data_IF_173668155993
#
_entry.id   IF_173668155993
#
_cell.length_a   1.000
_cell.length_b   1.000
_cell.length_c   1.000
_cell.angle_alpha   90.00
_cell.angle_beta   90.00
_cell.angle_gamma   90.00
#
_symmetry.space_group_name_H-M   'P 1'
#
loop_
_entity.id
_entity.type
_entity.pdbx_description
1 polymer ?
#
# COMPACT_ATOMS: atom_id res chain seq x y z
N UNK A 1 25.83 16.87 8.95
CA UNK A 1 26.22 15.26 8.60
C UNK A 1 25.70 15.92 6.94
N UNK A 2 26.09 15.21 6.00
CA UNK A 2 25.54 15.66 4.69
C UNK A 2 24.55 15.72 4.57
N UNK A 3 23.50 16.72 3.44
CA UNK A 3 21.98 16.65 3.27
C UNK A 3 21.61 15.43 2.67
N UNK A 4 22.33 14.79 1.74
CA UNK A 4 22.32 13.44 1.42
C UNK A 4 21.86 12.41 2.34
N UNK A 5 22.67 12.01 3.27
CA UNK A 5 22.73 10.82 4.25
C UNK A 5 21.41 11.41 5.47
N UNK A 6 21.11 12.62 5.89
CA UNK A 6 19.73 13.01 6.42
C UNK A 6 18.67 12.36 5.71
N UNK A 7 18.34 12.81 4.32
CA UNK A 7 16.85 12.28 3.39
C UNK A 7 16.78 10.89 3.49
N UNK A 8 18.15 10.30 3.37
CA UNK A 8 18.32 8.88 3.56
C UNK A 8 17.85 8.07 4.74
N UNK A 9 18.58 8.89 5.59
CA UNK A 9 17.79 7.91 7.05
C UNK A 9 16.15 8.23 7.74
N UNK A 10 15.76 9.38 6.92
CA UNK A 10 14.24 10.03 7.00
C UNK A 10 13.44 8.49 5.81
N UNK A 11 14.04 8.82 4.71
CA UNK A 11 13.39 8.03 3.66
C UNK A 11 13.19 6.58 4.16
N UNK A 12 14.19 6.06 4.58
CA UNK A 12 14.43 4.40 5.70
C UNK A 12 13.49 4.46 6.34
N UNK A 13 13.43 5.23 7.24
CA UNK A 13 12.48 5.27 8.79
C UNK A 13 10.85 5.33 8.36
N UNK A 14 10.68 5.80 6.87
CA UNK A 14 9.23 5.78 6.30
C UNK A 14 8.98 4.82 6.18
N UNK A 15 9.45 3.68 5.12
CA UNK A 15 9.82 2.94 4.48
C UNK A 15 9.83 1.82 5.51
N UNK A 16 10.46 1.80 6.46
CA UNK A 16 10.35 1.00 7.84
C UNK A 16 9.14 0.91 8.34
N UNK A 17 8.31 1.97 9.10
CA UNK A 17 7.39 2.57 9.45
C UNK A 17 5.86 2.72 8.83
N UNK A 18 6.13 2.80 7.93
CA UNK A 18 4.72 2.62 6.38
C UNK A 18 4.09 1.11 7.29
N UNK A 19 4.77 0.11 6.46
CA UNK A 19 4.43 -1.22 6.49
C UNK A 19 4.06 -1.80 7.54
N UNK A 20 4.69 -1.29 8.76
CA UNK A 20 4.49 -2.07 10.09
C UNK A 20 3.11 -1.61 10.59
N UNK A 21 2.84 -0.25 10.11
CA UNK A 21 1.89 0.20 10.64
C UNK A 21 0.66 0.09 9.75
N UNK A 22 0.64 -0.68 8.64
CA UNK A 22 -0.03 -1.27 7.55
C UNK A 22 -0.44 -2.93 7.84
N UNK A 23 0.64 -3.38 8.45
CA UNK A 23 -0.15 -4.54 9.08
C UNK A 23 -0.85 -4.90 10.31
N UNK A 24 -0.85 -3.58 11.09
CA UNK A 24 -1.24 -3.43 12.75
C UNK A 24 -2.60 -2.65 12.16
N UNK A 25 -2.90 -1.95 11.11
CA UNK A 25 -4.16 -1.86 10.80
C UNK A 25 -4.83 -2.47 10.10
N UNK A 26 -4.68 -3.70 9.37
CA UNK A 26 -4.85 -4.88 8.61
C UNK A 26 -5.66 -5.71 9.96
N UNK A 27 -4.82 -6.09 11.06
CA UNK A 27 -5.43 -6.73 11.81
C UNK A 27 -6.65 -5.82 12.57
N UNK A 28 -6.40 -4.83 12.94
CA UNK A 28 -7.78 -4.00 13.74
C UNK A 28 -8.77 -4.17 12.78
N UNK A 29 -8.65 -4.03 11.74
CA UNK A 29 -10.04 -3.96 10.44
C UNK A 29 -10.45 -5.67 10.41
N UNK A 30 -9.57 -6.38 10.50
CA UNK A 30 -10.44 -7.88 10.30
C UNK A 30 -10.81 -7.91 11.70
N UNK A 31 -10.29 -7.88 13.14
CA UNK A 31 -10.73 -7.76 14.20
C UNK A 31 -12.05 -7.03 14.61
N UNK A 32 -12.23 -5.88 14.31
CA UNK A 32 -13.21 -4.83 14.15
C UNK A 32 -14.20 -5.06 13.65
N UNK A 33 -14.36 -5.77 12.48
CA UNK A 33 -15.48 -6.24 11.39
C UNK A 33 -15.77 -7.80 11.91
N UNK A 34 -15.06 -8.29 12.55
CA UNK A 34 -15.41 -9.40 13.11
C UNK A 34 -16.88 -9.19 14.79
N UNK A 35 -16.08 -8.66 15.61
CA UNK A 35 -17.30 -7.95 16.61
C UNK A 35 -18.12 -7.61 16.19
N UNK A 36 -17.99 -6.31 15.05
CA UNK A 36 -19.54 -5.84 14.14
C UNK A 36 -20.53 -6.98 14.43
N UNK A 37 -19.70 -8.20 13.73
CA UNK A 37 -20.86 -9.50 13.71
C UNK A 37 -20.91 -10.27 14.40
N UNK A 38 -20.43 -9.73 15.58
CA UNK A 38 -20.36 -11.01 16.67
C UNK A 38 -19.92 -12.31 16.32
N UNK A 39 -18.85 -12.46 15.42
CA UNK A 39 -18.07 -13.49 15.71
C UNK A 39 -16.99 -12.98 15.83
N UNK A 40 -15.67 -14.16 16.21
CA UNK A 40 -14.61 -14.09 16.62
C UNK A 40 -13.82 -14.22 15.50
N UNK A 41 -12.78 -12.67 15.49
CA UNK A 41 -11.95 -12.80 14.42
C UNK A 41 -11.13 -13.73 14.64
N UNK A 42 -9.37 -13.22 14.17
CA UNK A 42 -8.64 -14.63 13.64
C UNK A 42 -8.14 -14.92 14.79
N UNK A 43 -7.88 -16.21 15.33
CA UNK A 43 -7.62 -17.07 16.45
C UNK A 43 -6.71 -17.36 16.14
N UNK A 44 -6.59 -18.28 15.16
CA UNK A 44 -5.82 -19.40 14.75
C UNK A 44 -4.71 -19.50 14.23
N UNK A 45 -4.40 -17.98 13.85
CA UNK A 45 -2.90 -17.91 13.15
C UNK A 45 -1.84 -17.38 13.83
N UNK A 46 -0.97 -18.00 15.15
CA UNK A 46 -0.40 -17.88 16.25
C UNK A 46 -0.70 -16.94 17.65
N UNK A 47 -0.26 -16.44 18.28
CA UNK A 47 -0.83 -16.19 19.75
C UNK A 47 -1.70 -15.06 19.14
N UNK A 48 -3.38 -15.38 19.76
CA UNK A 48 -4.27 -14.43 19.49
C UNK A 48 -4.55 -13.82 17.85
N UNK A 49 -3.92 -14.58 16.93
CA UNK A 49 -4.12 -13.83 15.65
C UNK A 49 -3.29 -12.93 15.32
N UNK A 50 -2.71 -12.64 15.84
CA UNK A 50 -1.30 -11.26 15.60
C UNK A 50 -0.46 -11.82 14.50
N UNK A 51 -0.01 -13.11 14.16
CA UNK A 51 0.88 -13.55 12.90
C UNK A 51 -0.17 -13.54 12.03
N UNK A 52 -1.64 -13.06 11.81
CA UNK A 52 -2.39 -13.35 10.36
C UNK A 52 -2.21 -12.14 9.09
N UNK A 53 -1.30 -11.28 9.28
CA UNK A 53 -0.77 -10.08 8.21
C UNK A 53 0.41 -10.63 7.72
N UNK A 54 1.22 -11.32 8.12
CA UNK A 54 2.37 -11.94 7.90
C UNK A 54 1.98 -13.33 7.06
N UNK A 55 1.20 -13.98 7.94
CA UNK A 55 0.91 -15.10 6.97
C UNK A 55 -0.22 -15.04 5.58
N UNK A 56 -0.76 -14.32 5.33
CA UNK A 56 -1.66 -13.14 4.11
C UNK A 56 -0.33 -13.13 3.66
N UNK A 57 1.02 -12.02 3.65
CA UNK A 57 1.30 -11.46 2.92
C UNK A 57 2.23 -12.58 2.10
N UNK A 58 2.71 -14.18 3.08
CA UNK A 58 3.44 -15.31 2.61
C UNK A 58 2.58 -16.07 1.63
N UNK A 59 1.20 -15.81 2.10
CA UNK A 59 0.53 -16.99 1.09
C UNK A 59 0.43 -16.06 -0.56
N UNK A 60 0.49 -14.94 -0.44
CA UNK A 60 0.37 -13.81 -1.90
C UNK A 60 1.86 -13.92 -2.72
N UNK A 61 3.00 -14.12 -1.83
CA UNK A 61 4.22 -14.97 -2.79
C UNK A 61 3.91 -16.23 -3.06
N UNK A 62 3.25 -17.12 -2.61
CA UNK A 62 3.21 -18.50 -2.86
C UNK A 62 2.03 -18.34 -4.01
N UNK A 63 1.39 -17.51 -4.42
CA UNK A 63 0.40 -17.07 -5.70
C UNK A 63 0.74 -17.31 -6.85
N UNK A 64 0.16 -18.18 -7.84
CA UNK A 64 0.70 -18.18 -8.91
C UNK A 64 0.13 -17.22 -9.76
N UNK A 65 0.97 -16.19 -10.67
CA UNK A 65 0.48 -15.27 -11.30
C UNK A 65 -0.28 -15.97 -12.85
N UNK A 66 -1.41 -15.39 -12.80
CA UNK A 66 -2.09 -15.97 -14.04
C UNK A 66 -2.33 -14.34 -14.04
N UNK A 67 -1.69 -14.37 -15.71
CA UNK A 67 -1.67 -13.34 -16.55
C UNK A 67 -3.29 -13.91 -17.58
N UNK A 68 -4.35 -12.85 -17.66
CA UNK A 68 -5.45 -13.16 -18.60
C UNK A 68 -4.36 -12.99 -20.42
N UNK A 69 -5.03 -13.98 -21.41
CA UNK A 69 -4.26 -14.02 -22.69
C UNK A 69 -4.81 -12.67 -23.15
N UNK A 70 -5.79 -12.22 -22.88
CA UNK A 70 -6.53 -10.88 -23.52
C UNK A 70 -5.93 -9.45 -22.60
N UNK A 71 -4.33 -9.07 -21.99
CA UNK A 71 -4.07 -7.97 -21.83
C UNK A 71 -2.91 -7.59 -22.02
N UNK A 72 -2.19 -6.62 -21.73
CA UNK A 72 -0.93 -6.11 -21.82
C UNK A 72 0.01 -6.40 -20.84
N UNK A 73 0.36 -7.95 -20.88
CA UNK A 73 1.57 -8.61 -20.22
C UNK A 73 2.49 -7.57 -19.54
N UNK A 74 3.24 -6.48 -19.98
CA UNK A 74 3.89 -5.71 -19.34
C UNK A 74 3.20 -4.59 -18.07
N UNK A 75 1.69 -4.03 -18.95
CA UNK A 75 1.33 -3.08 -18.28
C UNK A 75 0.57 -3.86 -16.46
N UNK A 76 0.46 -5.04 -16.85
CA UNK A 76 -0.40 -5.92 -16.24
C UNK A 76 0.58 -6.05 -14.48
N UNK A 77 2.05 -6.40 -15.29
CA UNK A 77 3.01 -6.85 -13.80
C UNK A 77 3.52 -5.29 -13.67
N UNK A 78 3.27 -4.14 -14.26
CA UNK A 78 3.65 -2.95 -13.26
C UNK A 78 3.00 -2.03 -12.80
N UNK A 79 1.54 -2.86 -12.99
CA UNK A 79 0.86 -1.82 -11.99
C UNK A 79 0.74 -1.86 -10.27
N UNK A 80 1.54 -2.84 -10.02
CA UNK A 80 0.70 -3.07 -8.46
C UNK A 80 2.48 -2.13 -7.84
N UNK A 81 3.34 -2.03 -8.63
CA UNK A 81 4.36 -1.46 -8.39
C UNK A 81 4.09 0.19 -8.26
N UNK A 82 3.34 0.43 -9.36
CA UNK A 82 3.20 1.84 -9.45
C UNK A 82 2.48 2.62 -8.02
N UNK A 83 1.38 1.53 -7.86
CA UNK A 83 0.65 2.10 -6.56
C UNK A 83 1.24 1.85 -5.56
N UNK A 84 2.52 1.75 -5.32
CA UNK A 84 3.42 1.32 -3.79
C UNK A 84 4.06 2.83 -4.08
N UNK A 85 4.71 2.84 -5.71
CA UNK A 85 5.22 4.42 -5.36
C UNK A 85 4.88 5.52 -5.29
N UNK A 86 3.16 5.45 -5.76
CA UNK A 86 2.21 6.58 -5.26
C UNK A 86 2.39 6.23 -3.76
N UNK A 87 2.18 5.75 -3.28
CA UNK A 87 1.53 5.53 -1.58
C UNK A 87 3.27 5.95 -0.74
N UNK A 88 4.60 5.43 -1.09
CA UNK A 88 5.56 6.28 -0.68
C UNK A 88 5.69 7.60 -0.63
N UNK A 89 4.92 8.36 -2.17
CA UNK A 89 5.09 9.68 -2.25
C UNK A 89 4.49 10.15 -1.27
N UNK A 90 3.30 9.84 -0.87
CA UNK A 90 2.31 10.18 -0.38
C UNK A 90 2.96 10.33 1.32
N UNK A 91 3.58 9.82 2.08
CA UNK A 91 4.19 9.72 3.11
C UNK A 91 5.14 10.46 3.19
N UNK A 92 5.46 10.99 1.94
CA UNK A 92 6.58 12.46 1.61
C UNK A 92 5.89 13.56 2.16
N UNK A 93 4.81 13.87 2.29
CA UNK A 93 4.02 15.07 2.68
C UNK A 93 3.92 15.20 4.29
N UNK A 94 3.22 14.22 4.73
CA UNK A 94 2.65 14.11 6.25
C UNK A 94 3.68 14.08 6.93
N UNK A 95 3.40 14.96 7.56
CA UNK A 95 4.59 15.37 8.74
C UNK A 95 4.26 14.15 10.00
N UNK A 96 5.49 13.74 10.17
CA UNK A 96 4.93 12.43 11.32
C UNK A 96 5.76 13.06 12.90
N UNK A 97 6.61 13.94 12.85
CA UNK A 97 6.74 14.89 13.90
C UNK A 97 7.72 16.14 13.71
N UNK A 98 7.70 17.50 14.27
CA UNK A 98 8.11 18.75 14.18
C UNK A 98 9.64 18.68 13.30
N UNK A 99 10.41 17.28 13.79
CA UNK A 99 11.44 17.03 13.23
C UNK A 99 11.43 15.83 12.10
N UNK A 100 10.75 15.25 12.11
CA UNK A 100 10.08 13.61 10.94
C UNK A 100 9.54 14.59 9.99
N UNK A 101 10.02 15.53 9.57
CA UNK A 101 9.81 16.17 7.89
C UNK A 101 10.33 15.62 7.04
N UNK A 102 10.08 14.96 6.02
CA UNK A 102 10.99 14.47 5.24
C UNK A 102 11.77 15.32 4.39
N UNK A 103 10.75 16.80 3.63
CA UNK A 103 11.03 17.57 3.16
C UNK A 103 9.54 18.01 3.62
N UNK A 104 10.16 20.25 4.16
CA UNK A 104 9.11 21.16 3.73
C UNK A 104 8.76 21.63 2.73
N UNK A 105 7.72 20.73 2.16
CA UNK A 105 7.16 21.56 0.80
C UNK A 105 6.04 22.54 0.76
N UNK A 106 6.70 23.73 0.67
CA UNK A 106 6.23 24.84 0.32
C UNK A 106 4.21 24.86 -0.59
N UNK A 107 4.49 24.14 -1.36
CA UNK A 107 3.55 23.52 -2.08
C UNK A 107 2.96 22.14 -1.85
N UNK A 108 2.85 21.45 -0.65
CA UNK A 108 2.57 20.36 -0.34
C UNK A 108 1.08 20.13 -0.68
N UNK A 109 0.25 20.91 -0.72
CA UNK A 109 -1.07 20.57 -0.89
C UNK A 109 -1.21 20.04 -2.69
N UNK A 110 -0.23 20.63 -3.38
CA UNK A 110 -0.09 20.48 -4.59
C UNK A 110 0.55 19.25 -5.28
N UNK A 111 1.37 18.97 -4.61
CA UNK A 111 2.32 17.48 -4.19
C UNK A 111 1.03 16.16 -4.02
N UNK A 112 0.34 16.83 -3.32
CA UNK A 112 -0.81 15.74 -3.01
C UNK A 112 -1.94 15.29 -3.84
N UNK A 113 -2.44 16.45 -4.24
CA UNK A 113 -3.12 16.43 -5.63
C UNK A 113 -2.68 15.99 -6.95
N UNK A 114 -1.07 16.18 -7.32
CA UNK A 114 -0.30 16.02 -8.43
C UNK A 114 -0.62 14.13 -8.19
N UNK A 115 -0.08 13.72 -7.05
CA UNK A 115 -0.42 11.84 -6.45
C UNK A 115 -1.59 11.42 -6.78
N UNK A 116 -2.81 12.04 -6.09
CA UNK A 116 -3.76 11.55 -6.19
C UNK A 116 -4.25 11.59 -7.48
N UNK A 117 -4.39 12.33 -8.34
CA UNK A 117 -4.56 12.38 -9.96
C UNK A 117 -3.92 11.16 -10.73
N UNK A 118 -2.34 10.81 -10.69
CA UNK A 118 -1.86 10.08 -10.58
C UNK A 118 -2.08 8.87 -10.17
N UNK A 119 -2.63 8.54 -9.17
CA UNK A 119 -2.78 6.95 -8.58
C UNK A 119 -4.35 7.08 -8.93
N UNK A 120 -5.05 7.66 -9.27
CA UNK A 120 -6.36 7.37 -9.84
C UNK A 120 -6.25 7.13 -11.44
N UNK A 121 -5.14 7.30 -12.44
CA UNK A 121 -4.64 6.62 -13.69
C UNK A 121 -4.49 5.27 -13.82
N UNK A 122 -3.68 5.07 -12.81
CA UNK A 122 -3.03 3.42 -12.80
C UNK A 122 -4.34 2.48 -12.14
N UNK A 123 -5.40 2.97 -11.63
CA UNK A 123 -6.44 2.45 -10.90
C UNK A 123 -7.83 2.17 -12.06
N UNK A 124 -7.82 3.09 -13.32
CA UNK A 124 -8.63 3.02 -14.14
C UNK A 124 -7.85 2.09 -15.32
N UNK A 125 -9.15 1.13 -16.09
CA UNK A 125 -8.07 0.19 -16.67
C UNK A 125 -7.89 0.92 -18.01
N UNK A 126 -6.31 1.30 -18.14
CA UNK A 126 -6.19 1.70 -19.44
C UNK A 126 -6.67 0.39 -20.88
N UNK A 127 -7.79 0.05 -20.63
CA UNK A 127 -8.28 -1.06 -21.82
C UNK A 127 -10.12 -0.75 -21.33
N UNK A 128 -10.00 -0.55 -22.45
CA UNK A 128 -11.73 -0.28 -22.20
C UNK A 128 -12.86 -1.28 -22.11
N UNK A 129 -13.66 -0.88 -22.14
CA UNK A 129 -14.89 -2.14 -21.72
C UNK A 129 -14.65 -3.38 -22.38
N UNK A 130 -14.25 -4.25 -21.56
CA UNK A 130 -14.02 -5.73 -22.04
C UNK A 130 -13.96 -6.27 -20.71
N UNK A 131 -14.87 -6.20 -19.98
CA UNK A 131 -15.06 -7.33 -19.39
C UNK A 131 -17.03 -7.37 -18.74
N UNK A 132 -17.63 -7.26 -20.33
CA UNK A 132 -18.70 -7.55 -20.21
C UNK A 132 -18.63 -8.89 -21.47
N UNK A 133 -18.56 -10.00 -20.65
CA UNK A 133 -19.05 -11.04 -21.56
C UNK A 133 -18.47 -12.82 -20.69
N UNK A 134 -19.02 -12.62 -19.22
CA UNK A 134 -18.80 -14.21 -19.08
C UNK A 134 -20.72 -14.90 -19.11
N UNK A 135 -20.98 -15.09 -19.85
CA UNK A 135 -22.32 -16.05 -19.62
C UNK A 135 -21.19 -17.22 -19.67
#
# INVERSE_FOLDING_TARGET
MSFSTELLIKVLVVLATAPVMALGLTLLEVKGSAWMQRRPGPLHVGLRGFIFPLATAAKYLQKETIIPNDVDEPVFKWAPAWVIAAVVGLFTIIPLSPTLIVRDLELGVFFLLAISSISTSESLPLGGPLQTNFL
#
